data_IF_484251384162
#
_entry.id   IF_484251384162
#
_cell.length_a   1.000
_cell.length_b   1.000
_cell.length_c   1.000
_cell.angle_alpha   90.00
_cell.angle_beta   90.00
_cell.angle_gamma   90.00
#
_symmetry.space_group_name_H-M   'P 1'
#
loop_
_entity.id
_entity.type
_entity.pdbx_description
1 polymer ?
#
# COMPACT_ATOMS: atom_id res chain seq x y z
N UNK A 1 -18.96 -30.71 -41.51
CA UNK A 1 -19.09 -29.27 -41.56
C UNK A 1 -20.37 -28.96 -40.28
N UNK A 2 -19.45 -28.51 -39.52
CA UNK A 2 -19.79 -28.15 -37.75
C UNK A 2 -21.26 -26.94 -38.04
N UNK A 3 -22.00 -27.91 -37.31
CA UNK A 3 -23.18 -26.83 -36.80
C UNK A 3 -23.20 -25.39 -36.57
N UNK A 4 -23.88 -24.64 -37.53
CA UNK A 4 -23.86 -23.52 -36.76
C UNK A 4 -24.84 -22.89 -35.22
N UNK A 5 -23.23 -22.71 -34.89
CA UNK A 5 -23.37 -22.34 -33.27
C UNK A 5 -24.61 -20.96 -32.84
N UNK A 6 -25.88 -21.71 -32.33
CA UNK A 6 -26.32 -20.30 -31.99
C UNK A 6 -26.28 -19.32 -31.49
N UNK A 7 -25.88 -18.38 -31.98
CA UNK A 7 -25.16 -17.25 -31.28
C UNK A 7 -26.27 -17.06 -30.11
N UNK A 8 -27.30 -16.82 -29.67
CA UNK A 8 -28.73 -16.95 -28.86
C UNK A 8 -28.46 -17.79 -27.60
N UNK A 9 -26.95 -18.12 -27.59
CA UNK A 9 -27.05 -18.43 -26.14
C UNK A 9 -25.98 -18.16 -25.25
N UNK A 10 -24.92 -16.79 -25.73
CA UNK A 10 -24.16 -15.82 -24.66
C UNK A 10 -24.89 -14.85 -24.82
N UNK A 11 -24.67 -14.22 -23.73
CA UNK A 11 -24.43 -12.90 -23.71
C UNK A 11 -24.05 -11.77 -24.68
N UNK A 12 -23.96 -10.71 -25.04
CA UNK A 12 -23.63 -10.34 -25.98
C UNK A 12 -22.38 -9.13 -25.23
N UNK A 13 -22.51 -8.73 -23.91
CA UNK A 13 -21.97 -8.53 -23.13
C UNK A 13 -20.21 -8.71 -22.90
N UNK A 14 -20.88 -9.63 -22.09
CA UNK A 14 -19.77 -10.49 -21.10
C UNK A 14 -19.20 -11.96 -22.20
N UNK A 15 -20.06 -12.51 -22.91
CA UNK A 15 -20.04 -13.51 -23.70
C UNK A 15 -20.10 -14.71 -22.66
N UNK A 16 -20.65 -14.36 -21.73
CA UNK A 16 -20.89 -15.81 -20.62
C UNK A 16 -22.37 -16.82 -21.16
N UNK A 17 -21.75 -17.58 -21.23
CA UNK A 17 -22.99 -19.23 -21.04
C UNK A 17 -23.82 -19.01 -20.23
N UNK A 18 -24.64 -18.26 -19.76
CA UNK A 18 -25.28 -18.43 -18.46
C UNK A 18 -26.35 -19.40 -18.69
N UNK A 19 -26.79 -19.89 -17.41
CA UNK A 19 -28.05 -20.36 -17.45
C UNK A 19 -29.40 -19.19 -17.08
N UNK A 20 -28.58 -18.17 -16.57
CA UNK A 20 -29.73 -16.89 -15.70
C UNK A 20 -30.66 -16.68 -16.94
N UNK A 21 -31.40 -15.85 -16.74
CA UNK A 21 -32.50 -14.63 -16.94
C UNK A 21 -31.71 -13.88 -17.97
N UNK A 22 -31.86 -14.10 -19.53
CA UNK A 22 -31.54 -13.40 -20.49
C UNK A 22 -32.21 -12.65 -20.94
N UNK A 23 -32.50 -11.51 -21.25
CA UNK A 23 -33.54 -10.44 -21.71
C UNK A 23 -33.01 -10.08 -23.38
N UNK A 24 -33.86 -10.38 -24.26
CA UNK A 24 -33.94 -10.14 -25.82
C UNK A 24 -34.07 -8.36 -25.48
N UNK A 25 -32.54 -8.12 -26.57
CA UNK A 25 -32.37 -6.39 -26.74
C UNK A 25 -33.86 -5.97 -27.66
N UNK A 26 -34.19 -6.64 -28.51
CA UNK A 26 -35.42 -6.14 -29.46
C UNK A 26 -36.21 -6.14 -29.09
N UNK A 27 -36.85 -7.15 -27.48
CA UNK A 27 -38.33 -8.19 -27.32
C UNK A 27 -38.92 -6.76 -26.10
N UNK A 28 -37.97 -5.97 -25.91
CA UNK A 28 -38.52 -4.77 -24.87
C UNK A 28 -39.01 -3.33 -25.51
N UNK A 29 -40.21 -3.26 -25.47
CA UNK A 29 -41.18 -2.49 -26.05
C UNK A 29 -41.16 -0.66 -25.15
N UNK A 30 -40.24 -1.01 -24.44
CA UNK A 30 -39.84 0.30 -24.28
C UNK A 30 -38.26 0.95 -24.48
N UNK A 31 -37.53 0.11 -25.02
CA UNK A 31 -36.68 0.62 -25.06
C UNK A 31 -35.12 0.81 -24.80
N UNK A 32 -35.21 0.85 -23.22
CA UNK A 32 -34.91 0.92 -22.38
C UNK A 32 -32.87 0.01 -22.34
N UNK A 33 -33.07 -0.95 -22.93
CA UNK A 33 -32.01 -1.65 -22.95
C UNK A 33 -31.15 -1.26 -24.10
N UNK A 34 -31.86 -0.64 -25.53
CA UNK A 34 -31.49 -0.08 -26.31
C UNK A 34 -30.63 1.56 -26.19
N UNK A 35 -31.13 1.90 -25.12
CA UNK A 35 -30.50 3.12 -24.46
C UNK A 35 -29.78 3.30 -23.78
N UNK A 36 -29.87 2.08 -22.88
CA UNK A 36 -28.47 1.54 -22.09
C UNK A 36 -27.39 1.37 -23.09
N UNK A 37 -27.26 0.35 -24.02
CA UNK A 37 -26.54 0.09 -24.83
C UNK A 37 -25.62 1.32 -25.07
N UNK A 38 -26.79 2.27 -25.83
CA UNK A 38 -26.10 3.70 -26.30
C UNK A 38 -24.83 4.32 -25.42
N UNK A 39 -25.27 3.96 -24.00
CA UNK A 39 -24.14 4.70 -23.32
C UNK A 39 -22.68 3.79 -23.14
N UNK A 40 -22.91 3.10 -23.84
CA UNK A 40 -21.47 2.63 -24.02
C UNK A 40 -20.81 2.29 -25.67
N UNK A 41 -21.36 3.27 -26.66
CA UNK A 41 -21.68 3.18 -27.89
C UNK A 41 -21.17 1.91 -28.64
N UNK A 42 -22.64 1.18 -28.08
CA UNK A 42 -22.61 -0.23 -28.65
C UNK A 42 -23.94 0.30 -29.93
N UNK A 43 -23.73 -0.12 -31.02
CA UNK A 43 -24.79 -0.62 -31.87
C UNK A 43 -25.17 -1.70 -32.37
N UNK A 44 -26.68 -2.41 -32.13
CA UNK A 44 -26.94 -4.01 -32.47
C UNK A 44 -27.64 -3.84 -33.19
N UNK A 45 -27.49 -3.99 -34.69
CA UNK A 45 -28.59 -4.05 -35.50
C UNK A 45 -29.60 -5.28 -35.67
N UNK A 46 -31.17 -5.04 -35.28
CA UNK A 46 -32.15 -6.25 -35.03
C UNK A 46 -32.08 -6.71 -36.52
N UNK A 47 -31.07 -6.57 -37.66
CA UNK A 47 -31.40 -7.42 -39.01
C UNK A 47 -30.41 -8.31 -39.34
N UNK A 48 -29.37 -7.85 -38.54
CA UNK A 48 -27.98 -9.10 -38.55
C UNK A 48 -28.31 -9.89 -37.15
N UNK A 49 -29.04 -9.49 -36.46
CA UNK A 49 -28.71 -10.26 -35.10
C UNK A 49 -30.11 -10.00 -34.64
N UNK A 50 -31.47 -10.83 -34.78
CA UNK A 50 -32.22 -10.21 -34.01
C UNK A 50 -32.55 -11.09 -32.86
N UNK A 51 -31.66 -12.12 -32.52
CA UNK A 51 -31.65 -13.06 -31.43
C UNK A 51 -30.32 -12.78 -30.52
N UNK A 52 -30.12 -11.51 -30.50
CA UNK A 52 -29.20 -11.26 -29.18
C UNK A 52 -29.85 -10.83 -27.95
N UNK A 53 -28.95 -11.43 -27.27
CA UNK A 53 -29.13 -11.47 -25.77
C UNK A 53 -28.19 -10.63 -24.90
N UNK A 54 -28.61 -10.01 -23.50
CA UNK A 54 -28.29 -10.10 -22.59
C UNK A 54 -28.44 -10.21 -21.05
N UNK A 55 -27.56 -10.72 -20.31
CA UNK A 55 -27.79 -11.14 -19.42
C UNK A 55 -27.98 -10.51 -18.43
N UNK A 56 -28.75 -10.39 -17.36
CA UNK A 56 -29.49 -9.67 -16.22
C UNK A 56 -28.17 -9.06 -15.11
N UNK A 57 -27.31 -9.53 -15.18
CA UNK A 57 -26.04 -9.13 -14.30
C UNK A 57 -25.50 -7.67 -15.22
N UNK A 58 -25.44 -7.73 -16.41
CA UNK A 58 -24.98 -6.97 -17.27
C UNK A 58 -25.94 -5.70 -17.55
N UNK A 59 -27.17 -6.25 -17.33
CA UNK A 59 -28.12 -5.13 -17.45
C UNK A 59 -28.42 -4.28 -16.07
N UNK A 60 -28.16 -4.85 -15.10
CA UNK A 60 -27.98 -4.27 -13.73
C UNK A 60 -26.58 -3.45 -13.83
N UNK A 61 -25.63 -3.98 -14.20
CA UNK A 61 -24.27 -3.01 -14.43
C UNK A 61 -24.57 -1.83 -15.16
N UNK A 62 -25.18 -1.84 -16.28
CA UNK A 62 -25.18 -0.82 -17.09
C UNK A 62 -26.39 0.16 -16.67
N UNK A 63 -27.64 -0.35 -15.91
CA UNK A 63 -28.37 0.51 -14.86
C UNK A 63 -27.58 1.37 -14.00
N UNK A 64 -26.83 0.69 -13.34
CA UNK A 64 -25.82 1.85 -12.35
C UNK A 64 -25.05 2.68 -13.10
N UNK A 65 -24.58 2.27 -14.13
CA UNK A 65 -23.77 2.82 -14.73
C UNK A 65 -24.67 4.33 -14.93
N UNK A 66 -25.49 4.55 -15.67
CA UNK A 66 -26.73 5.24 -16.22
C UNK A 66 -26.73 6.28 -14.69
N UNK A 67 -27.09 5.59 -14.02
CA UNK A 67 -27.59 6.26 -13.16
C UNK A 67 -26.23 7.27 -12.50
N UNK A 68 -24.76 6.43 -12.40
CA UNK A 68 -24.09 7.64 -11.69
C UNK A 68 -23.42 8.68 -12.98
N UNK A 69 -23.84 8.60 -14.09
CA UNK A 69 -23.69 9.46 -14.70
C UNK A 69 -24.38 10.29 -15.05
N UNK A 70 -25.75 9.95 -14.29
CA UNK A 70 -26.99 11.27 -14.25
C UNK A 70 -26.27 11.88 -13.04
N UNK A 71 -25.74 11.32 -12.10
CA UNK A 71 -25.44 11.96 -10.58
C UNK A 71 -24.41 13.09 -11.01
N UNK A 72 -23.78 12.77 -11.71
CA UNK A 72 -22.19 13.07 -12.10
C UNK A 72 -22.94 14.50 -13.23
N UNK A 73 -23.79 14.75 -14.02
CA UNK A 73 -23.99 15.82 -14.73
C UNK A 73 -25.21 16.66 -13.66
N UNK A 74 -25.96 16.25 -12.61
CA UNK A 74 -26.40 17.09 -11.56
C UNK A 74 -25.54 17.31 -10.71
N UNK A 75 -24.66 16.95 -10.42
CA UNK A 75 -23.29 17.75 -9.90
C UNK A 75 -22.55 18.58 -10.33
N UNK A 76 -22.08 18.50 -11.72
CA UNK A 76 -21.79 19.44 -12.73
C UNK A 76 -22.33 21.02 -12.66
N UNK A 77 -23.39 20.44 -13.31
CA UNK A 77 -24.93 21.31 -12.89
C UNK A 77 -24.99 22.53 -11.44
N UNK A 78 -25.12 21.66 -10.48
CA UNK A 78 -24.85 22.45 -8.90
C UNK A 78 -23.62 23.44 -9.02
N UNK A 79 -22.58 22.66 -9.41
CA UNK A 79 -21.49 23.43 -9.16
C UNK A 79 -21.00 24.52 -10.08
N UNK A 80 -21.76 24.40 -11.32
CA UNK A 80 -21.99 25.67 -12.23
C UNK A 80 -22.76 26.82 -11.49
N UNK A 81 -23.88 26.20 -10.34
CA UNK A 81 -24.52 27.61 -9.86
C UNK A 81 -23.60 28.26 -8.60
N UNK A 82 -22.86 27.53 -8.03
CA UNK A 82 -21.92 27.89 -7.10
C UNK A 82 -21.16 28.98 -7.59
N UNK A 83 -20.61 30.70 -6.93
CA UNK A 83 -20.43 31.43 -6.74
C UNK A 83 -18.90 30.93 -7.11
N UNK A 84 -17.90 31.47 -7.97
CA UNK A 84 -16.51 31.14 -7.46
C UNK A 84 -16.18 31.93 -6.03
N UNK A 85 -15.53 31.46 -5.10
CA UNK A 85 -15.27 32.25 -3.52
C UNK A 85 -14.06 32.80 -4.08
N UNK A 86 -14.44 34.46 -4.59
CA UNK A 86 -13.78 34.97 -4.82
C UNK A 86 -14.30 36.42 -5.45
N UNK A 87 -15.17 36.68 -5.41
CA UNK A 87 -15.75 38.02 -6.00
C UNK A 87 -16.43 39.00 -5.47
N UNK A 88 -15.86 39.13 -4.60
CA UNK A 88 -16.86 40.80 -3.77
C UNK A 88 -16.03 41.65 -4.43
N UNK A 89 -16.90 42.33 -5.14
CA UNK A 89 -16.85 43.62 -5.75
C UNK A 89 -15.30 44.58 -5.79
N UNK A 90 -15.14 44.79 -7.09
CA UNK A 90 -14.88 45.86 -7.91
C UNK A 90 -15.40 45.97 -9.47
N UNK A 91 -16.75 46.87 -9.47
CA UNK A 91 -16.44 47.54 -10.42
C UNK A 91 -15.60 48.20 -11.37
N UNK A 92 -15.24 47.95 -12.28
CA UNK A 92 -15.11 48.87 -13.70
C UNK A 92 -14.33 47.90 -14.72
N UNK A 93 -14.96 47.85 -16.12
CA UNK A 93 -14.33 47.93 -17.42
C UNK A 93 -13.09 47.30 -17.76
N UNK A 94 -13.79 45.70 -18.47
CA UNK A 94 -13.37 45.58 -19.83
C UNK A 94 -11.64 45.21 -19.60
N UNK A 95 -11.76 43.59 -20.97
CA UNK A 95 -10.60 43.33 -21.55
C UNK A 95 -9.89 42.68 -21.30
N UNK A 96 -9.91 41.07 -21.84
CA UNK A 96 -8.96 40.50 -22.47
C UNK A 96 -8.13 40.05 -21.33
N UNK A 97 -8.43 38.35 -21.65
CA UNK A 97 -7.14 37.34 -21.89
C UNK A 97 -6.19 36.49 -20.52
N UNK A 98 -6.56 35.45 -20.16
CA UNK A 98 -5.60 34.42 -20.03
C UNK A 98 -4.50 34.44 -18.86
N UNK A 99 -4.69 34.44 -17.70
CA UNK A 99 -3.45 33.94 -16.81
C UNK A 99 -4.14 33.00 -15.70
N UNK A 100 -4.40 31.70 -15.36
CA UNK A 100 -3.23 30.89 -14.88
C UNK A 100 -2.97 32.15 -13.36
N UNK A 101 -3.24 31.47 -11.85
CA UNK A 101 -2.95 31.27 -10.38
C UNK A 101 -4.13 30.73 -9.91
N UNK A 102 -3.46 29.75 -9.23
CA UNK A 102 -3.21 30.40 -7.81
C UNK A 102 -4.07 29.32 -6.69
N UNK A 103 -4.85 28.62 -6.20
CA UNK A 103 -5.27 28.35 -5.48
C UNK A 103 -4.77 28.06 -3.99
N UNK A 104 -4.89 29.54 -3.29
CA UNK A 104 -4.44 29.19 -1.54
C UNK A 104 -5.30 28.25 -0.95
N UNK A 105 -4.66 27.29 -0.25
CA UNK A 105 -6.03 26.38 0.43
C UNK A 105 -5.94 26.74 2.08
N UNK A 106 -6.91 26.46 2.57
CA UNK A 106 -6.62 27.43 4.10
C UNK A 106 -6.03 26.20 5.00
N UNK A 107 -5.68 26.56 6.11
CA UNK A 107 -5.50 26.13 7.33
C UNK A 107 -6.57 25.71 8.16
N UNK A 108 -6.40 24.57 8.44
CA UNK A 108 -8.00 23.96 9.53
C UNK A 108 -6.81 23.32 10.90
N UNK A 109 -6.97 24.27 11.93
CA UNK A 109 -6.23 23.23 13.06
C UNK A 109 -6.90 21.98 13.36
N UNK A 110 -6.13 21.20 14.37
CA UNK A 110 -5.62 19.89 14.64
C UNK A 110 -6.90 19.26 15.50
N UNK A 111 -8.06 18.76 15.39
CA UNK A 111 -8.66 17.87 16.32
C UNK A 111 -7.58 16.86 16.90
N UNK A 112 -7.43 16.93 17.97
CA UNK A 112 -6.32 15.40 19.02
C UNK A 112 -7.12 14.41 19.07
N UNK A 113 -6.74 13.18 18.79
CA UNK A 113 -6.92 11.92 19.49
C UNK A 113 -5.88 11.14 19.82
N UNK A 114 -5.43 10.94 21.10
CA UNK A 114 -4.55 10.16 21.40
C UNK A 114 -4.53 9.04 21.75
N UNK A 115 -4.56 8.17 20.41
CA UNK A 115 -4.16 6.26 21.11
C UNK A 115 -2.62 5.59 21.49
N UNK A 116 -2.64 6.01 22.24
CA UNK A 116 -1.18 4.97 22.44
C UNK A 116 -1.47 3.67 22.44
N UNK A 117 -0.92 3.49 20.74
CA UNK A 117 -0.38 1.90 20.55
C UNK A 117 0.89 1.74 20.52
N UNK A 118 1.49 0.75 21.94
CA UNK A 118 2.53 0.84 21.77
C UNK A 118 2.82 -0.61 21.03
N UNK A 119 3.60 -0.50 20.19
CA UNK A 119 4.32 -1.39 18.80
C UNK A 119 5.46 -0.94 18.97
N UNK A 120 6.47 -1.77 19.48
CA UNK A 120 8.20 -1.80 19.00
C UNK A 120 8.66 -2.71 17.82
N UNK A 121 7.80 -1.33 16.87
CA UNK A 121 8.63 -2.00 15.33
C UNK A 121 9.99 -1.59 15.58
N UNK A 122 10.62 -1.95 15.57
CA UNK A 122 12.27 -1.79 15.48
C UNK A 122 12.35 -1.63 14.03
N UNK A 123 12.31 -0.31 13.61
CA UNK A 123 12.64 0.24 12.03
C UNK A 123 14.09 -0.04 11.39
N UNK A 124 13.65 -1.52 11.05
CA UNK A 124 15.16 -1.48 10.35
C UNK A 124 15.65 -0.40 9.30
N UNK A 125 16.38 0.78 9.00
CA UNK A 125 16.57 1.95 8.72
C UNK A 125 17.29 1.28 7.22
N UNK A 126 16.13 1.76 5.99
CA UNK A 126 17.17 1.56 4.86
C UNK A 126 17.89 2.53 4.45
N UNK A 127 19.45 2.25 4.75
CA UNK A 127 20.38 3.10 4.62
C UNK A 127 20.56 3.35 3.11
N UNK A 128 19.49 4.57 2.22
CA UNK A 128 19.58 4.73 1.01
C UNK A 128 20.76 5.54 1.27
N UNK A 129 21.83 4.90 0.40
CA UNK A 129 22.91 5.74 -0.28
C UNK A 129 22.56 6.28 -1.25
N UNK A 130 21.89 7.04 -1.72
CA UNK A 130 22.07 7.43 -3.55
C UNK A 130 21.96 9.62 -3.26
N UNK A 131 23.03 9.80 -2.85
CA UNK A 131 23.53 11.20 -3.15
C UNK A 131 23.50 11.39 -5.00
N UNK A 132 23.12 11.52 -5.67
CA UNK A 132 23.15 12.12 -7.01
C UNK A 132 23.82 13.55 -6.97
N UNK A 133 25.06 13.39 -7.72
CA UNK A 133 25.66 14.76 -7.59
C UNK A 133 25.19 15.18 -8.87
N UNK A 134 25.22 16.60 -8.40
CA UNK A 134 24.22 17.77 -9.16
C UNK A 134 25.64 18.05 -9.99
N UNK A 135 25.53 18.24 -11.61
CA UNK A 135 26.24 18.52 -12.48
C UNK A 135 25.88 20.53 -12.86
N UNK A 136 26.55 21.25 -12.73
CA UNK A 136 26.44 22.64 -12.92
C UNK A 136 27.56 22.68 -14.10
N UNK A 137 26.92 23.37 -15.02
CA UNK A 137 27.61 23.72 -16.43
C UNK A 137 28.08 25.09 -16.02
N UNK A 138 29.12 25.42 -15.97
CA UNK A 138 29.21 26.57 -16.46
C UNK A 138 30.96 26.52 -17.40
N UNK A 139 30.73 27.62 -17.86
CA UNK A 139 31.76 27.63 -19.70
C UNK A 139 32.40 29.14 -18.97
N UNK A 140 33.51 28.81 -19.68
CA UNK A 140 35.05 29.48 -19.41
C UNK A 140 35.79 30.58 -18.69
N UNK A 141 37.28 30.10 -18.38
CA UNK A 141 38.60 30.30 -18.59
C UNK A 141 38.41 31.57 -17.55
N UNK A 142 40.22 31.85 -16.97
CA UNK A 142 41.23 31.83 -17.32
C UNK A 142 42.35 31.26 -16.08
N UNK A 143 43.71 31.05 -16.14
CA UNK A 143 44.30 30.94 -15.44
C UNK A 143 44.78 31.68 -13.95
N UNK A 144 45.44 30.36 -13.21
CA UNK A 144 46.47 30.62 -12.04
C UNK A 144 47.09 29.71 -10.90
N UNK A 145 47.77 29.36 -11.47
CA UNK A 145 48.68 28.13 -10.16
C UNK A 145 48.78 28.37 -9.31
N UNK A 146 48.55 27.13 -7.86
CA UNK A 146 49.12 26.99 -6.98
C UNK A 146 48.84 25.44 -6.50
N UNK A 147 49.84 25.18 -6.00
CA UNK A 147 50.00 24.11 -4.61
C UNK A 147 49.17 22.63 -5.16
N UNK A 148 49.90 21.34 -4.65
CA UNK A 148 48.88 20.16 -4.58
C UNK A 148 48.96 19.34 -3.35
N UNK A 149 47.69 19.98 -2.56
CA UNK A 149 47.23 19.59 -1.39
C UNK A 149 46.22 18.01 -1.68
N UNK A 150 47.55 17.06 -1.00
CA UNK A 150 46.91 15.87 -1.32
C UNK A 150 46.02 15.05 -0.23
N UNK A 151 44.48 15.54 -0.91
CA UNK A 151 43.27 15.45 -0.38
C UNK A 151 42.81 13.77 0.02
N UNK A 152 43.47 13.28 1.12
CA UNK A 152 43.17 11.66 1.84
C UNK A 152 42.01 11.43 1.41
N UNK A 153 41.83 10.66 -0.07
CA UNK A 153 40.70 9.96 0.17
C UNK A 153 40.05 8.78 1.11
N UNK A 154 39.10 9.02 1.68
CA UNK A 154 38.98 8.33 2.70
C UNK A 154 38.37 7.21 2.26
N UNK A 155 38.64 6.28 1.58
CA UNK A 155 38.24 4.78 1.07
C UNK A 155 37.89 4.25 2.32
N UNK A 156 36.21 4.72 2.05
CA UNK A 156 35.08 4.23 3.01
C UNK A 156 35.25 1.96 2.65
N UNK A 157 35.81 1.65 3.44
CA UNK A 157 35.63 0.04 3.53
C UNK A 157 34.33 -0.08 3.50
N UNK A 158 33.69 -0.47 2.40
CA UNK A 158 32.82 -1.44 2.61
C UNK A 158 32.99 -2.46 3.20
N UNK A 159 32.07 -2.52 4.38
CA UNK A 159 32.06 -3.71 5.11
C UNK A 159 31.04 -4.82 4.44
N UNK A 160 31.44 -5.42 3.79
CA UNK A 160 30.47 -7.02 3.22
C UNK A 160 29.88 -7.29 4.22
N UNK A 161 28.49 -7.17 4.23
CA UNK A 161 27.54 -7.87 5.31
C UNK A 161 27.92 -9.33 4.82
N UNK A 162 28.05 -10.01 6.16
CA UNK A 162 28.19 -11.19 5.91
C UNK A 162 27.12 -11.63 5.52
N UNK A 163 27.05 -12.86 4.41
CA UNK A 163 26.02 -13.54 3.79
C UNK A 163 25.45 -14.67 4.88
N UNK A 164 24.51 -14.43 5.13
CA UNK A 164 23.54 -15.33 5.74
C UNK A 164 23.56 -16.50 5.18
N UNK A 165 24.52 -17.86 5.86
CA UNK A 165 23.99 -18.93 5.79
C UNK A 165 22.39 -19.94 6.11
N UNK A 166 21.45 -19.46 5.40
CA UNK A 166 19.99 -20.02 5.44
C UNK A 166 19.78 -21.54 6.70
N UNK A 167 20.70 -22.54 5.26
CA UNK A 167 20.54 -23.64 6.13
C UNK A 167 21.74 -24.13 7.17
N UNK A 168 22.34 -23.19 7.60
CA UNK A 168 23.30 -23.23 9.13
C UNK A 168 22.44 -22.88 9.68
N UNK A 169 21.42 -22.17 10.04
CA UNK A 169 20.55 -21.68 10.75
C UNK A 169 19.37 -22.42 11.15
N UNK A 170 18.90 -22.91 10.03
CA UNK A 170 17.62 -23.57 10.07
C UNK A 170 18.64 -25.38 10.44
N UNK A 171 19.55 -25.96 10.81
CA UNK A 171 20.15 -26.98 11.72
C UNK A 171 20.15 -26.47 13.07
N UNK A 172 21.10 -25.18 13.20
CA UNK A 172 20.77 -25.31 14.57
C UNK A 172 19.74 -24.91 15.08
N UNK A 173 18.72 -24.15 14.39
CA UNK A 173 17.54 -24.04 15.27
C UNK A 173 16.69 -25.20 15.65
N UNK A 174 17.02 -26.38 14.61
CA UNK A 174 16.69 -27.90 14.75
C UNK A 174 17.21 -28.75 15.49
N UNK A 175 18.36 -28.32 15.62
CA UNK A 175 19.05 -28.64 17.10
C UNK A 175 18.52 -28.18 18.60
N UNK A 176 18.56 -27.05 18.55
CA UNK A 176 18.09 -26.31 19.83
C UNK A 176 16.55 -26.17 19.92
N UNK A 177 15.63 -27.35 19.08
CA UNK A 177 14.00 -27.23 19.52
C UNK A 177 13.51 -26.26 18.98
N UNK A 178 14.18 -25.16 18.41
CA UNK A 178 13.24 -23.62 17.92
C UNK A 178 12.14 -23.91 17.66
N UNK A 179 11.10 -23.84 17.84
CA UNK A 179 9.44 -24.15 17.17
C UNK A 179 9.49 -23.25 16.30
N UNK A 180 9.72 -23.78 14.72
CA UNK A 180 10.25 -22.92 13.25
C UNK A 180 8.18 -22.84 12.87
N UNK A 181 7.99 -21.90 12.96
CA UNK A 181 7.28 -21.25 12.67
C UNK A 181 6.72 -21.78 11.07
N UNK A 182 5.33 -21.89 10.80
CA UNK A 182 5.10 -22.79 8.93
C UNK A 182 6.00 -22.19 8.17
N UNK A 183 6.67 -22.44 7.47
CA UNK A 183 7.45 -22.58 6.29
C UNK A 183 6.29 -21.67 5.27
N UNK A 184 6.71 -20.04 5.27
CA UNK A 184 5.78 -19.07 4.66
C UNK A 184 6.54 -19.61 3.21
N UNK A 185 5.39 -20.51 2.44
CA UNK A 185 5.34 -20.36 0.93
C UNK A 185 5.01 -18.97 0.90
N UNK A 186 6.36 -17.92 0.13
CA UNK A 186 5.78 -16.41 -0.10
C UNK A 186 4.89 -16.93 -1.85
N UNK A 187 4.76 -16.04 -2.42
CA UNK A 187 3.78 -16.28 -3.39
C UNK A 187 4.33 -16.76 -4.59
N UNK A 188 3.81 -17.55 -5.09
CA UNK A 188 4.24 -18.43 -6.63
C UNK A 188 3.97 -17.84 -7.20
N UNK A 189 4.74 -18.05 -8.75
CA UNK A 189 4.32 -17.88 -9.75
C UNK A 189 3.01 -18.44 -10.45
N UNK A 190 2.61 -19.69 -9.84
CA UNK A 190 1.35 -19.88 -9.94
C UNK A 190 0.09 -19.51 -9.32
N UNK A 191 0.26 -18.76 -7.95
CA UNK A 191 -0.74 -17.47 -7.83
C UNK A 191 -0.92 -16.51 -9.01
N UNK A 192 -0.04 -16.11 -9.98
CA UNK A 192 -0.68 -15.40 -10.91
C UNK A 192 -1.51 -15.56 -11.81
N UNK A 193 -1.72 -16.89 -12.14
CA UNK A 193 -2.94 -17.20 -12.90
C UNK A 193 -4.12 -16.70 -12.61
N UNK A 194 -4.35 -16.27 -11.65
CA UNK A 194 -5.70 -15.57 -11.28
C UNK A 194 -5.64 -14.08 -11.41
N UNK A 195 -4.44 -13.49 -12.31
CA UNK A 195 -4.37 -12.53 -12.36
C UNK A 195 -4.56 -11.98 -14.01
N UNK A 196 -5.72 -12.10 -14.36
CA UNK A 196 -6.43 -12.17 -15.73
C UNK A 196 -5.74 -10.97 -17.25
N UNK A 197 -5.93 -11.53 -18.49
CA UNK A 197 -5.83 -10.85 -18.82
C UNK A 197 -6.16 -9.17 -19.54
N UNK A 198 -6.48 -8.80 -18.15
CA UNK A 198 -7.23 -7.31 -18.13
C UNK A 198 -6.62 -6.84 -16.64
N UNK A 199 -5.16 -6.70 -16.61
CA UNK A 199 -4.65 -5.73 -15.19
C UNK A 199 -5.65 -4.77 -15.45
N UNK A 200 -5.85 -3.49 -14.37
CA UNK A 200 -6.81 -2.46 -14.47
C UNK A 200 -5.81 -1.33 -14.92
N UNK A 201 -5.97 -0.76 -15.60
CA UNK A 201 -5.10 0.82 -15.95
C UNK A 201 -5.27 1.63 -14.94
N UNK A 202 -5.54 1.45 -13.57
CA UNK A 202 -4.74 2.31 -12.53
C UNK A 202 -3.71 1.82 -11.95
N UNK A 203 -2.76 0.98 -12.32
CA UNK A 203 -1.77 1.00 -11.67
C UNK A 203 -0.74 0.35 -12.87
N UNK A 204 0.58 0.60 -12.33
CA UNK A 204 1.93 0.17 -13.08
C UNK A 204 3.04 -0.15 -13.01
N UNK A 205 4.27 0.07 -13.47
CA UNK A 205 5.43 -0.05 -12.15
C UNK A 205 6.45 1.17 -13.42
N UNK A 206 7.12 1.69 -12.49
CA UNK A 206 8.21 2.42 -13.08
C UNK A 206 9.64 1.73 -12.17
N UNK A 207 10.74 1.74 -13.31
CA UNK A 207 12.14 1.60 -13.27
C UNK A 207 12.87 2.89 -13.85
N UNK A 208 13.91 3.36 -13.18
CA UNK A 208 15.07 4.30 -14.12
C UNK A 208 16.04 3.20 -14.17
N UNK A 209 16.56 3.91 -15.09
CA UNK A 209 17.88 2.97 -15.82
C UNK A 209 19.29 2.74 -14.61
N UNK A 210 19.60 3.28 -13.86
CA UNK A 210 19.48 3.14 -12.73
C UNK A 210 19.36 2.49 -11.37
N UNK A 211 17.89 2.84 -11.46
CA UNK A 211 16.89 2.03 -10.10
C UNK A 211 17.23 0.79 -10.05
N UNK A 212 17.68 0.45 -8.61
CA UNK A 212 17.70 -1.44 -8.59
C UNK A 212 16.02 -1.94 -8.09
N UNK A 213 15.50 -0.56 -7.68
CA UNK A 213 13.86 -1.11 -7.02
C UNK A 213 12.69 -0.31 -8.23
N UNK A 214 11.37 -1.37 -8.22
CA UNK A 214 10.53 -0.41 -9.11
C UNK A 214 10.04 0.48 -8.15
N UNK A 215 9.40 1.38 -8.39
CA UNK A 215 8.39 2.46 -8.04
C UNK A 215 6.91 1.54 -8.84
N UNK A 216 6.00 1.62 -7.63
CA UNK A 216 4.86 1.75 -7.77
C UNK A 216 4.05 2.66 -8.36
N UNK A 217 2.85 2.75 -9.52
CA UNK A 217 2.25 4.39 -9.91
C UNK A 217 0.65 3.87 -10.01
N UNK A 218 -0.05 4.47 -8.29
CA UNK A 218 -1.36 4.16 -8.47
C UNK A 218 -2.43 5.21 -8.45
N UNK A 219 -3.07 5.21 -9.73
CA UNK A 219 -4.20 6.29 -9.45
C UNK A 219 -2.55 7.54 -10.41
N UNK A 220 -2.11 7.68 -10.88
CA UNK A 220 -0.72 8.63 -11.34
C UNK A 220 -0.14 8.77 -10.09
N UNK A 221 -0.08 8.34 -8.78
CA UNK A 221 0.45 8.57 -7.97
C UNK A 221 1.72 7.79 -7.71
N UNK A 222 3.12 8.17 -6.84
CA UNK A 222 4.27 7.38 -7.14
C UNK A 222 4.59 6.75 -5.39
N UNK A 223 4.62 5.75 -5.84
CA UNK A 223 5.41 4.74 -4.23
C UNK A 223 6.21 4.35 -4.48
N UNK A 224 7.08 4.19 -3.33
CA UNK A 224 8.63 3.09 -3.43
C UNK A 224 8.15 2.32 -2.07
N UNK A 225 8.91 1.26 -2.69
CA UNK A 225 8.75 0.00 -1.80
C UNK A 225 9.06 0.27 -0.26
N UNK A 226 8.34 0.26 0.69
CA UNK A 226 8.67 -0.01 1.94
C UNK A 226 8.92 -1.25 2.35
N UNK A 227 8.09 -1.94 2.94
CA UNK A 227 8.11 -3.23 3.53
C UNK A 227 7.63 -4.04 2.49
N UNK A 228 8.18 -5.51 2.40
CA UNK A 228 7.51 -6.80 2.04
C UNK A 228 7.58 -7.58 3.95
N UNK A 229 6.19 -8.22 4.15
CA UNK A 229 5.45 -8.89 4.59
C UNK A 229 5.02 -9.92 4.31
N UNK A 230 5.15 -11.19 5.05
CA UNK A 230 4.48 -12.81 4.44
C UNK A 230 3.42 -12.56 3.72
N UNK A 231 2.40 -12.19 4.29
CA UNK A 231 1.11 -11.47 3.42
C UNK A 231 0.72 -10.35 3.00
N UNK A 232 1.37 -9.08 3.15
CA UNK A 232 0.84 -8.05 2.06
C UNK A 232 2.58 -7.29 2.01
N UNK A 233 2.86 -6.25 0.84
CA UNK A 233 3.46 -5.47 0.57
C UNK A 233 3.10 -3.84 1.02
N UNK A 234 3.93 -3.19 1.41
CA UNK A 234 3.73 -1.60 1.74
C UNK A 234 4.44 -0.47 1.04
N UNK A 235 3.60 -0.33 0.62
CA UNK A 235 4.54 1.01 -0.88
C UNK A 235 4.04 2.62 -0.21
N UNK A 236 5.22 2.96 0.26
CA UNK A 236 4.66 4.79 0.88
C UNK A 236 5.10 5.65 -0.10
N UNK A 237 4.72 6.56 -0.11
CA UNK A 237 5.03 7.90 -0.51
C UNK A 237 6.54 8.28 -1.21
N UNK A 238 7.12 8.21 -2.03
CA UNK A 238 8.28 8.43 -2.36
C UNK A 238 9.06 10.05 -1.57
N UNK A 239 7.98 10.36 -1.48
CA UNK A 239 8.32 12.15 -0.54
C UNK A 239 8.34 11.83 0.95
N UNK A 240 8.14 10.82 1.63
CA UNK A 240 8.00 10.43 3.11
C UNK A 240 8.87 11.13 3.16
N UNK A 241 10.04 10.98 3.49
CA UNK A 241 11.28 11.58 4.22
C UNK A 241 11.66 12.91 4.16
N UNK A 242 11.43 13.43 2.16
CA UNK A 242 11.42 14.99 2.29
C UNK A 242 10.13 15.66 3.00
N UNK A 243 8.99 15.38 2.91
CA UNK A 243 7.81 15.88 3.18
C UNK A 243 6.73 15.18 4.30
N UNK A 244 7.89 14.40 5.13
CA UNK A 244 6.98 13.70 5.97
C UNK A 244 5.29 13.07 5.42
N UNK A 245 5.53 12.51 4.52
CA UNK A 245 4.28 12.39 3.48
C UNK A 245 3.71 11.01 4.54
N UNK A 246 2.48 11.01 4.81
CA UNK A 246 2.63 9.77 5.33
C UNK A 246 1.20 8.74 4.63
N UNK A 247 1.61 9.09 3.02
CA UNK A 247 0.65 8.56 2.25
C UNK A 247 1.20 7.20 2.39
N UNK A 248 0.33 6.05 2.29
CA UNK A 248 0.49 4.45 2.17
C UNK A 248 -0.51 3.65 1.47
N UNK A 249 -0.01 3.30 0.13
CA UNK A 249 -0.88 2.16 -0.05
C UNK A 249 -0.23 0.19 0.70
N UNK A 250 -1.50 -0.31 1.05
CA UNK A 250 -1.30 -1.91 1.14
C UNK A 250 -1.82 -2.73 0.25
N UNK A 251 -0.77 -3.16 -0.28
CA UNK A 251 -1.10 -4.01 -1.04
C UNK A 251 -1.32 -5.66 -0.88
N UNK A 252 -2.00 -6.48 -1.24
CA UNK A 252 -2.25 -7.96 -0.80
C UNK A 252 -0.74 -8.67 -1.67
N UNK A 253 0.08 -9.59 -1.41
CA UNK A 253 1.41 -10.34 -2.11
C UNK A 253 0.74 -10.47 -3.28
N UNK A 254 -0.56 -10.95 -3.73
CA UNK A 254 -0.98 -11.34 -4.90
C UNK A 254 -1.18 -10.12 -5.85
N UNK A 255 -1.22 -8.97 -5.56
CA UNK A 255 -1.71 -7.82 -6.13
C UNK A 255 -2.79 -7.35 -6.12
N UNK A 256 -4.03 -8.28 -5.88
CA UNK A 256 -5.46 -8.60 -6.30
C UNK A 256 -5.60 -7.54 -5.75
N UNK A 257 -5.66 -6.86 -4.39
CA UNK A 257 -6.19 -5.96 -3.77
C UNK A 257 -5.24 -5.27 -3.62
N UNK A 258 -5.44 -3.86 -3.28
CA UNK A 258 -5.11 -2.53 -3.37
C UNK A 258 -6.14 -1.90 -1.74
N UNK A 259 -5.55 -1.37 -1.14
CA UNK A 259 -5.86 -0.49 -0.13
C UNK A 259 -4.86 0.73 0.41
N UNK A 260 -5.27 2.11 -0.01
CA UNK A 260 -5.22 2.84 0.24
C UNK A 260 -5.65 3.45 1.81
N UNK A 261 -4.50 3.81 2.34
CA UNK A 261 -4.65 4.37 4.11
C UNK A 261 -4.45 5.53 4.52
N UNK A 262 -3.69 6.35 3.68
CA UNK A 262 -2.91 7.27 3.89
C UNK A 262 -3.16 8.81 2.86
N UNK A 263 -3.61 9.74 2.44
CA UNK A 263 -3.63 10.89 1.65
C UNK A 263 -2.44 11.17 1.70
N UNK A 264 -2.00 11.95 0.02
CA UNK A 264 -0.69 13.22 0.41
C UNK A 264 -1.00 14.05 0.89
N UNK A 265 -0.16 14.89 1.41
CA UNK A 265 -0.15 16.19 1.93
C UNK A 265 0.69 17.08 1.16
N UNK A 266 1.11 16.72 0.37
CA UNK A 266 1.84 17.67 -0.77
C UNK A 266 0.83 17.71 -2.03
N UNK A 267 1.53 18.43 -2.84
CA UNK A 267 0.87 18.56 -4.07
C UNK A 267 1.86 17.86 -5.23
N UNK A 268 1.49 17.29 -5.91
CA UNK A 268 2.06 16.48 -7.05
C UNK A 268 3.33 17.20 -7.71
N UNK A 269 4.40 16.37 -7.32
CA UNK A 269 6.04 16.95 -7.66
C UNK A 269 6.24 16.51 -9.48
N UNK A 270 6.67 17.21 -10.11
CA UNK A 270 7.02 16.61 -11.40
C UNK A 270 8.51 15.96 -11.06
N UNK A 271 8.24 14.72 -11.47
CA UNK A 271 9.57 13.89 -11.61
C UNK A 271 10.24 13.46 -12.45
N UNK A 272 11.62 13.12 -12.86
CA UNK A 272 11.68 12.32 -13.83
C UNK A 272 11.44 11.13 -14.49
N UNK A 273 10.48 11.08 -15.63
CA UNK A 273 9.74 9.57 -15.44
C UNK A 273 10.69 8.26 -15.99
N UNK A 274 10.18 7.82 -15.31
CA UNK A 274 11.05 6.61 -15.14
C UNK A 274 10.50 5.58 -17.03
N UNK A 275 11.21 4.12 -17.09
CA UNK A 275 10.62 3.22 -17.72
C UNK A 275 9.43 2.73 -17.21
N UNK A 276 8.27 3.35 -18.10
CA UNK A 276 7.48 2.35 -17.39
C UNK A 276 7.11 0.74 -18.03
N UNK A 277 6.55 -0.01 -16.46
CA UNK A 277 6.63 -1.73 -16.68
C UNK A 277 5.25 -1.80 -16.64
N UNK A 278 5.03 -3.06 -17.46
CA UNK A 278 3.31 -3.20 -16.91
C UNK A 278 3.57 -4.24 -16.11
N UNK A 279 2.34 -4.46 -14.88
CA UNK A 279 2.45 -5.46 -14.24
C UNK A 279 2.86 -6.77 -14.07
N UNK A 280 2.15 -7.33 -16.04
CA UNK A 280 3.47 -8.48 -16.54
C UNK A 280 4.66 -8.78 -16.14
N UNK A 281 5.31 -7.46 -16.54
CA UNK A 281 6.59 -7.57 -17.01
C UNK A 281 7.44 -7.67 -15.63
N UNK A 282 6.61 -6.75 -14.69
CA UNK A 282 7.42 -6.06 -13.44
C UNK A 282 7.42 -7.08 -11.99
N UNK A 283 6.22 -7.61 -11.98
CA UNK A 283 5.63 -8.11 -10.53
C UNK A 283 6.62 -9.97 -10.48
N UNK A 284 7.64 -10.68 -11.66
CA UNK A 284 7.80 -11.61 -11.43
C UNK A 284 9.41 -11.13 -10.50
N UNK A 285 9.84 -10.64 -10.93
CA UNK A 285 11.04 -9.67 -10.59
C UNK A 285 10.71 -9.78 -9.38
N UNK A 286 9.63 -8.73 -8.63
CA UNK A 286 9.10 -8.15 -7.62
C UNK A 286 8.76 -9.28 -6.35
N UNK A 287 7.93 -10.29 -7.17
CA UNK A 287 8.16 -11.73 -6.08
C UNK A 287 9.39 -11.93 -5.65
N UNK A 288 9.95 -12.29 -6.46
CA UNK A 288 11.24 -12.81 -6.11
C UNK A 288 12.51 -11.75 -4.78
N UNK A 289 12.45 -10.88 -5.34
CA UNK A 289 12.81 -9.40 -3.98
C UNK A 289 11.95 -9.81 -2.98
N UNK A 290 10.57 -9.97 -2.94
CA UNK A 290 9.55 -10.03 -1.79
C UNK A 290 10.32 -11.22 -1.22
N UNK A 291 9.98 -12.35 -2.01
CA UNK A 291 10.39 -13.85 -1.54
C UNK A 291 12.07 -13.79 -0.89
N UNK A 292 12.53 -13.32 -1.25
CA UNK A 292 14.16 -13.05 -0.93
C UNK A 292 14.26 -12.11 0.56
N UNK A 293 13.66 -11.27 0.36
CA UNK A 293 13.22 -10.47 1.65
C UNK A 293 12.81 -10.72 3.02
N UNK A 294 11.86 -12.06 2.67
CA UNK A 294 10.54 -11.91 3.39
C UNK A 294 11.61 -13.24 4.04
N UNK A 295 12.03 -14.12 3.15
CA UNK A 295 12.98 -15.05 3.99
C UNK A 295 14.29 -15.06 4.50
N UNK A 296 14.88 -13.25 4.53
CA UNK A 296 16.15 -12.76 5.15
C UNK A 296 15.32 -12.89 6.54
N UNK A 297 14.70 -11.78 6.63
CA UNK A 297 14.02 -10.82 7.87
C UNK A 297 13.62 -12.08 8.51
N UNK A 298 13.24 -13.52 8.00
CA UNK A 298 12.84 -14.42 8.73
C UNK A 298 13.93 -15.71 9.34
N UNK A 299 15.30 -15.21 9.11
CA UNK A 299 16.34 -16.07 8.75
C UNK A 299 16.88 -15.10 10.04
N UNK A 300 16.87 -13.44 10.16
CA UNK A 300 17.67 -13.02 10.98
C UNK A 300 16.90 -13.51 12.04
N UNK A 301 15.34 -13.30 12.19
CA UNK A 301 14.85 -13.59 13.43
C UNK A 301 15.20 -14.07 13.78
N UNK A 302 15.61 -16.09 12.95
CA UNK A 302 15.62 -17.12 13.70
C UNK A 302 16.70 -16.89 14.73
N UNK A 303 17.89 -16.10 13.89
CA UNK A 303 18.95 -16.25 14.46
C UNK A 303 19.59 -15.98 15.60
N UNK A 304 18.59 -14.05 15.60
CA UNK A 304 18.30 -14.07 17.35
C UNK A 304 17.63 -14.35 18.21
N UNK A 305 16.76 -15.02 18.05
CA UNK A 305 16.47 -16.56 18.61
C UNK A 305 17.18 -17.37 19.31
N UNK A 306 18.18 -17.82 18.63
CA UNK A 306 18.74 -18.71 18.75
C UNK A 306 19.92 -18.40 19.45
N UNK A 307 20.99 -16.87 18.85
CA UNK A 307 21.47 -16.49 20.01
C UNK A 307 20.91 -16.25 21.48
N UNK A 308 19.76 -15.73 21.42
CA UNK A 308 19.38 -15.63 23.04
C UNK A 308 19.09 -16.61 24.38
N UNK A 309 19.12 -18.15 22.87
CA UNK A 309 18.83 -19.07 23.85
C UNK A 309 19.77 -19.96 24.32
N UNK A 310 21.12 -19.69 23.29
CA UNK A 310 22.44 -19.78 23.57
C UNK A 310 23.26 -19.29 24.80
N UNK A 311 22.91 -17.99 25.05
CA UNK A 311 23.56 -17.18 25.90
C UNK A 311 22.38 -17.47 27.20
N UNK A 312 21.64 -18.03 26.93
CA UNK A 312 20.64 -18.89 28.46
C UNK A 312 21.63 -19.91 28.74
N UNK A 313 21.73 -20.68 28.16
CA UNK A 313 22.49 -22.10 28.43
C UNK A 313 23.87 -21.92 28.66
N UNK A 314 24.82 -20.49 28.39
CA UNK A 314 25.85 -20.63 28.80
C UNK A 314 25.62 -19.69 30.36
N UNK A 315 25.40 -19.29 31.00
CA UNK A 315 24.51 -18.30 31.64
C UNK A 315 24.05 -19.42 33.15
N UNK A 316 24.45 -20.47 32.59
CA UNK A 316 23.46 -21.46 33.26
C UNK A 316 22.18 -21.05 34.25
N UNK A 317 21.28 -21.91 35.12
CA UNK A 317 20.48 -22.00 36.12
C UNK A 317 21.54 -21.06 37.68
N UNK A 318 21.25 -19.59 37.39
CA UNK A 318 21.82 -19.26 38.81
C UNK A 318 21.60 -20.17 39.59
N UNK A 319 22.32 -20.99 40.34
CA UNK A 319 22.08 -21.66 41.19
C UNK A 319 22.20 -21.03 42.68
N UNK A 320 21.67 -19.50 42.93
CA UNK A 320 21.42 -18.91 44.45
C UNK A 320 20.21 -19.96 44.98
N UNK A 321 20.31 -20.99 45.11
CA UNK A 321 19.17 -21.79 46.48
C UNK A 321 19.87 -20.96 47.75
N UNK A 322 20.23 -19.83 48.04
CA UNK A 322 20.25 -19.22 49.51
C UNK A 322 18.94 -18.29 49.45
N UNK A 323 18.05 -19.22 49.81
CA UNK A 323 17.37 -18.41 51.13
C UNK A 323 16.60 -17.32 51.08
N UNK A 324 15.45 -16.72 50.04
CA UNK A 324 14.62 -15.40 50.46
C UNK A 324 13.44 -15.70 49.75
N UNK A 325 12.73 -16.58 50.38
CA UNK A 325 10.92 -16.60 49.64
C UNK A 325 10.34 -15.22 49.75
N UNK A 326 10.23 -14.87 48.44
CA UNK A 326 9.52 -14.11 47.72
C UNK A 326 8.86 -14.40 46.88
N UNK A 327 6.87 -15.02 46.75
CA UNK A 327 6.88 -15.45 45.95
C UNK A 327 6.49 -14.44 45.12
N UNK A 328 6.65 -15.25 43.17
CA UNK A 328 6.66 -14.78 42.15
C UNK A 328 5.56 -14.13 41.65
N UNK A 329 5.58 -13.52 40.61
CA UNK A 329 4.31 -12.36 40.35
C UNK A 329 3.37 -13.60 39.96
N UNK A 330 4.12 -14.89 39.01
CA UNK A 330 2.92 -15.49 38.43
C UNK A 330 1.98 -16.61 39.06
N UNK A 331 2.63 -17.25 40.77
CA UNK A 331 1.57 -17.67 41.47
C UNK A 331 0.65 -17.04 41.99
N UNK A 332 0.50 -15.07 42.25
CA UNK A 332 -0.17 -14.49 42.36
C UNK A 332 -1.77 -14.37 41.63
N UNK A 333 -1.08 -14.38 40.43
CA UNK A 333 -2.35 -14.39 39.40
C UNK A 333 -3.21 -15.57 39.39
N UNK A 334 -2.66 -16.91 39.84
CA UNK A 334 -3.46 -17.84 39.94
C UNK A 334 -4.19 -17.51 41.04
N UNK A 335 -3.59 -17.18 42.28
CA UNK A 335 -4.05 -17.27 43.28
C UNK A 335 -5.38 -15.89 43.51
N UNK A 336 -5.50 -15.00 42.95
CA UNK A 336 -6.41 -13.97 42.91
C UNK A 336 -8.36 -14.64 42.14
N UNK A 337 -7.31 -16.16 40.77
CA UNK A 337 -8.34 -16.47 40.30
C UNK A 337 -9.29 -17.55 40.90
N UNK A 338 -8.68 -17.93 42.20
CA UNK A 338 -9.07 -19.00 42.66
C UNK A 338 -10.14 -18.82 43.61
N UNK A 339 -10.80 -17.42 44.16
CA UNK A 339 -11.47 -17.02 45.07
C UNK A 339 -11.23 -16.86 46.40
N UNK A 340 -10.25 -17.80 46.60
CA UNK A 340 -9.82 -17.51 48.45
C UNK A 340 -9.02 -16.86 49.19
N UNK A 341 -9.46 -15.57 48.55
CA UNK A 341 -9.12 -14.16 49.46
C UNK A 341 -11.12 -13.41 49.75
N UNK A 342 -11.64 -13.85 50.04
CA UNK A 342 -12.90 -12.84 50.56
C UNK A 342 -12.14 -12.46 52.00
N UNK A 343 -12.09 -10.80 52.87
CA UNK A 343 -11.72 -10.92 53.99
C UNK A 343 -10.82 -10.30 54.23
N UNK A 344 -10.21 -9.09 53.98
CA UNK A 344 -9.99 -8.27 55.16
C UNK A 344 -10.26 -6.85 54.67
N UNK A 345 -11.73 -6.33 55.53
CA UNK A 345 -11.59 -4.74 55.51
C UNK A 345 -10.93 -3.88 55.54
N UNK A 346 -10.60 -3.29 55.54
CA UNK A 346 -9.43 -1.60 55.90
C UNK A 346 -10.19 -0.53 56.01
N UNK A 347 -10.67 -0.49 56.39
CA UNK A 347 -11.67 1.37 57.27
C UNK A 347 -10.58 1.81 57.76
N UNK A 348 -11.20 3.26 57.44
CA UNK A 348 -10.54 4.82 58.08
C UNK A 348 -9.43 5.18 56.81
N UNK A 349 -9.50 6.14 56.29
CA UNK A 349 -10.68 7.45 56.86
C UNK A 349 -10.58 8.71 55.81
N UNK A 350 -11.65 9.39 56.41
CA UNK A 350 -11.79 10.93 55.89
C UNK A 350 -10.37 11.69 56.36
N UNK A 351 -10.22 12.38 55.71
CA UNK A 351 -9.74 13.86 56.06
C UNK A 351 -9.92 14.87 54.69
N UNK A 352 -11.12 15.65 54.61
CA UNK A 352 -11.29 17.02 54.17
C UNK A 352 -10.13 17.94 54.52
N UNK A 353 -9.91 18.65 53.02
CA UNK A 353 -9.74 19.75 53.36
C UNK A 353 -9.77 20.82 51.84
N UNK A 354 -10.88 21.70 52.11
CA UNK A 354 -11.29 22.66 51.45
C UNK A 354 -10.50 24.13 51.70
N UNK A 355 -9.72 24.32 49.93
CA UNK A 355 -9.93 25.60 50.17
C UNK A 355 -10.15 26.30 48.74
N UNK A 356 -10.42 27.60 49.10
CA UNK A 356 -10.83 28.85 48.24
C UNK A 356 -9.79 29.11 47.10
N UNK A 357 -9.62 29.48 46.05
CA UNK A 357 -10.09 31.06 45.58
C UNK A 357 -10.20 30.86 43.89
#
# INVERSE_FOLDING_TARGET
>A
MSKPVRLASFCRLCLVKSNASKVSIFEDQSGALQDLLKLIELEINATEEPNAVVCFECVVTLEGFQQFKEQCHTNDEFLKTVPPAGEEEEEDAASCASSELSCHFLEDDPIGAEEEGDDDDVGLEILNADSEPEEGLVLDEEEVCDEPKAKKAKVARKKSVPKLDLEEIDRQCKEHNIKVHRKVEGPTLDDLQVLKDSYPDYFYFEKGTQARYYKLVYYGERFHVSNFTERYTYWMCMHRKKRNCPAQICVRNDYGDFERRHEHNHEELKEKEGKAFTPRQALPELFEICRSRVMHKTAMRRKKILERKLKELEEGPDTDEEANSKPSAGLKRVLRQSGVMDGLEESDGDESDEWNE
#
